data_IF_562359676309
#
_entry.id   IF_562359676309
#
_cell.length_a   1.000
_cell.length_b   1.000
_cell.length_c   1.000
_cell.angle_alpha   90.00
_cell.angle_beta   90.00
_cell.angle_gamma   90.00
#
_symmetry.space_group_name_H-M   'P 1'
#
loop_
_entity.id
_entity.type
_entity.pdbx_description
1 polymer ?
#
# COMPACT_ATOMS: atom_id res chain seq x y z
N UNK A 1 -11.57 6.68 -6.56
CA UNK A 1 -11.63 7.62 -7.52
C UNK A 1 -12.62 6.96 -8.38
N UNK A 2 -12.72 8.60 -9.36
CA UNK A 2 -13.95 8.20 -10.66
C UNK A 2 -13.42 8.56 -11.55
N UNK A 3 -13.80 7.96 -12.77
CA UNK A 3 -12.91 8.61 -14.16
C UNK A 3 -14.09 9.53 -14.13
N UNK A 4 -13.14 10.78 -14.99
CA UNK A 4 -13.87 12.09 -15.44
C UNK A 4 -13.55 12.18 -16.87
N UNK A 5 -12.68 11.54 -17.90
CA UNK A 5 -12.48 11.59 -19.09
C UNK A 5 -11.62 10.47 -19.74
N UNK A 6 -12.18 9.83 -20.66
CA UNK A 6 -11.69 8.64 -21.10
C UNK A 6 -12.00 7.44 -21.29
N UNK A 7 -11.54 6.30 -21.75
CA UNK A 7 -12.14 4.55 -21.75
C UNK A 7 -10.69 4.12 -21.94
N UNK A 8 -10.90 2.61 -21.14
CA UNK A 8 -10.02 1.72 -20.41
C UNK A 8 -10.03 0.73 -20.24
N UNK A 9 -9.20 -0.44 -20.28
CA UNK A 9 -9.77 -1.26 -19.58
C UNK A 9 -8.55 -1.38 -18.23
N UNK A 10 -9.13 -1.51 -16.79
CA UNK A 10 -8.41 -1.58 -15.51
C UNK A 10 -8.64 -3.06 -14.94
N UNK A 11 -7.25 -3.29 -14.89
CA UNK A 11 -7.38 -4.87 -13.82
C UNK A 11 -7.17 -4.72 -12.81
N UNK A 12 -7.98 -5.07 -11.63
CA UNK A 12 -8.90 -4.81 -10.20
C UNK A 12 -8.42 -6.10 -9.65
N UNK A 13 -7.66 -6.83 -9.89
CA UNK A 13 -7.06 -8.60 -9.43
C UNK A 13 -6.54 -8.43 -8.20
N UNK A 14 -5.82 -7.65 -7.99
CA UNK A 14 -5.16 -6.89 -7.11
C UNK A 14 -6.28 -6.58 -5.41
N UNK A 15 -7.09 -6.05 -5.92
CA UNK A 15 -8.41 -5.59 -5.35
C UNK A 15 -9.60 -6.09 -5.12
N UNK A 16 -10.06 -6.11 -5.80
CA UNK A 16 -11.35 -7.30 -6.24
C UNK A 16 -11.31 -8.73 -6.51
N UNK A 17 -10.16 -9.68 -6.64
CA UNK A 17 -10.08 -10.85 -7.32
C UNK A 17 -10.04 -11.16 -8.62
N UNK A 18 -11.20 -10.42 -9.42
CA UNK A 18 -11.56 -10.62 -10.61
C UNK A 18 -10.00 -10.64 -11.47
N UNK A 19 -9.95 -11.70 -12.41
CA UNK A 19 -8.71 -11.96 -13.35
C UNK A 19 -9.28 -11.40 -14.35
N UNK A 20 -10.67 -10.88 -14.71
CA UNK A 20 -10.71 -10.23 -16.25
C UNK A 20 -10.88 -8.56 -16.10
N UNK A 21 -10.37 -7.69 -16.87
CA UNK A 21 -9.44 -6.19 -16.64
C UNK A 21 -11.54 -5.61 -16.76
N UNK A 22 -11.81 -4.95 -15.54
CA UNK A 22 -12.67 -4.02 -15.78
C UNK A 22 -12.93 -3.14 -16.92
N UNK A 23 -13.65 -2.55 -17.50
CA UNK A 23 -13.65 -1.65 -18.42
C UNK A 23 -13.80 -0.57 -17.80
N UNK A 24 -13.89 0.66 -17.99
CA UNK A 24 -13.49 2.10 -17.24
C UNK A 24 -14.46 3.21 -18.30
N UNK A 25 -15.65 3.60 -18.09
CA UNK A 25 -15.33 4.95 -18.57
C UNK A 25 -16.18 6.53 -17.95
N UNK A 26 -16.17 7.44 -18.58
CA UNK A 26 -16.51 8.21 -17.42
C UNK A 26 -17.48 8.28 -16.33
N UNK A 27 -17.78 8.28 -15.33
CA UNK A 27 -18.72 8.15 -14.19
C UNK A 27 -18.41 6.63 -13.36
N UNK A 28 -17.55 6.15 -13.82
CA UNK A 28 -17.35 4.81 -13.48
C UNK A 28 -16.19 5.07 -12.19
N UNK A 29 -16.69 4.33 -11.08
CA UNK A 29 -15.21 4.12 -9.71
C UNK A 29 -13.92 3.21 -10.10
N UNK A 30 -13.14 3.85 -9.74
CA UNK A 30 -11.35 2.90 -9.64
C UNK A 30 -11.04 2.93 -8.28
N UNK A 31 -10.15 1.96 -8.31
CA UNK A 31 -9.79 1.82 -6.66
C UNK A 31 -8.48 2.02 -6.83
N UNK A 32 -7.66 2.50 -5.43
CA UNK A 32 -6.13 3.05 -6.06
C UNK A 32 -5.56 1.48 -5.69
N UNK A 33 -4.26 1.65 -6.50
CA UNK A 33 -3.50 0.07 -6.81
C UNK A 33 -3.62 -0.87 -7.68
N UNK A 34 -5.12 -0.26 -8.51
CA UNK A 34 -5.28 -0.85 -10.01
C UNK A 34 -4.61 -0.37 -10.81
N UNK A 35 -3.99 -1.77 -11.92
CA UNK A 35 -3.49 -0.81 -12.95
C UNK A 35 -3.93 -0.43 -13.87
N UNK A 36 -3.68 0.41 -15.01
CA UNK A 36 -4.28 0.88 -16.10
C UNK A 36 -3.72 -0.20 -17.14
N UNK A 37 -4.60 -0.97 -17.97
CA UNK A 37 -4.42 -2.04 -18.76
C UNK A 37 -4.06 -1.36 -20.24
N UNK A 38 -5.35 -0.88 -21.00
CA UNK A 38 -5.36 0.04 -22.31
C UNK A 38 -5.83 1.49 -22.10
N UNK A 39 -5.60 1.97 -22.95
CA UNK A 39 -6.57 3.88 -23.18
C UNK A 39 -6.01 4.16 -21.79
N UNK A 40 -6.30 5.84 -21.87
CA UNK A 40 -6.35 7.07 -21.10
C UNK A 40 -7.13 7.51 -20.02
N UNK A 41 -6.95 6.94 -19.24
CA UNK A 41 -8.04 7.48 -17.83
C UNK A 41 -7.58 8.74 -17.22
N UNK A 42 -8.22 10.14 -17.21
CA UNK A 42 -8.47 11.02 -16.42
C UNK A 42 -9.12 10.55 -15.03
N UNK A 43 -8.40 10.58 -13.83
CA UNK A 43 -9.46 10.14 -12.70
C UNK A 43 -9.45 11.26 -12.01
N UNK A 44 -10.31 11.61 -11.01
CA UNK A 44 -10.61 12.65 -9.99
C UNK A 44 -10.54 12.01 -8.75
N UNK A 45 -9.76 12.24 -7.98
CA UNK A 45 -9.04 11.62 -6.50
C UNK A 45 -10.49 12.19 -5.24
N UNK A 46 -11.29 11.62 -5.33
CA UNK A 46 -12.35 12.26 -4.10
C UNK A 46 -11.74 12.12 -2.53
N UNK A 47 -10.95 11.28 -2.24
CA UNK A 47 -10.08 10.79 -0.84
C UNK A 47 -8.89 11.00 -0.78
N UNK A 48 -8.52 11.70 0.37
CA UNK A 48 -7.08 12.14 0.87
C UNK A 48 -6.30 10.70 0.30
N UNK A 49 -5.36 11.03 0.19
CA UNK A 49 -4.21 9.78 0.09
C UNK A 49 -3.88 9.13 1.29
N UNK A 50 -4.12 9.41 2.35
CA UNK A 50 -3.91 8.99 3.09
C UNK A 50 -4.98 8.38 3.93
N UNK A 51 -6.70 7.99 3.23
CA UNK A 51 -7.68 7.26 3.19
C UNK A 51 -7.82 6.49 2.10
N UNK A 52 -6.43 6.31 1.48
CA UNK A 52 -6.09 5.35 0.59
C UNK A 52 -6.09 3.73 1.50
N UNK A 53 -6.98 2.98 0.61
CA UNK A 53 -6.69 1.00 0.98
C UNK A 53 -5.02 0.46 1.72
N UNK A 54 -3.80 1.44 0.35
CA UNK A 54 -2.78 1.42 0.58
C UNK A 54 -2.21 2.24 1.88
N UNK A 55 -2.53 3.27 2.25
CA UNK A 55 -2.44 3.87 3.65
C UNK A 55 -2.80 3.55 4.86
N UNK A 56 -3.82 2.80 4.78
CA UNK A 56 -4.48 1.66 5.57
C UNK A 56 -3.78 0.54 6.16
N UNK A 57 -2.86 -0.43 4.83
CA UNK A 57 -2.35 -1.22 4.88
C UNK A 57 -0.89 -0.64 6.03
N UNK A 58 -0.13 0.59 5.55
CA UNK A 58 1.09 0.84 6.24
C UNK A 58 0.71 0.97 7.62
N UNK A 59 -0.11 1.55 7.84
CA UNK A 59 -0.56 1.65 9.48
C UNK A 59 -0.65 0.83 9.89
N UNK A 60 -1.91 -0.23 9.38
CA UNK A 60 -1.66 -1.55 10.44
C UNK A 60 -0.61 -2.45 10.09
N UNK A 61 0.45 -2.20 8.90
CA UNK A 61 2.03 -3.03 9.25
C UNK A 61 2.88 -1.67 10.34
N UNK A 62 2.47 -1.24 10.85
CA UNK A 62 3.01 -0.11 11.35
C UNK A 62 2.85 -0.90 12.96
N UNK A 63 1.70 -0.71 13.11
CA UNK A 63 0.80 -0.99 14.71
C UNK A 63 1.15 -2.76 14.27
N UNK A 64 1.22 -4.24 13.76
CA UNK A 64 1.43 -4.61 13.60
C UNK A 64 2.98 -5.30 14.48
N UNK A 65 3.94 -4.26 13.72
CA UNK A 65 5.29 -4.34 13.61
C UNK A 65 5.56 -3.99 15.19
N UNK A 66 5.22 -2.74 15.94
CA UNK A 66 4.68 -2.58 17.13
C UNK A 66 4.92 -3.46 18.52
N UNK A 67 3.99 -4.35 17.65
CA UNK A 67 3.28 -5.60 18.36
C UNK A 67 4.86 -6.75 18.37
N UNK A 68 5.00 -6.99 17.28
CA UNK A 68 6.61 -7.80 16.97
C UNK A 68 8.21 -7.62 16.92
N UNK A 69 8.37 -7.14 17.79
CA UNK A 69 9.55 -7.25 18.17
C UNK A 69 10.13 -6.31 19.59
N UNK A 70 10.02 -6.66 20.61
CA UNK A 70 10.62 -6.16 21.69
C UNK A 70 11.82 -6.81 22.18
N UNK A 71 11.97 -8.02 21.50
CA UNK A 71 12.93 -9.48 22.07
C UNK A 71 14.26 -8.90 21.40
N UNK A 72 14.42 -8.74 19.75
CA UNK A 72 15.39 -8.54 18.79
C UNK A 72 16.35 -7.22 18.79
N UNK A 73 15.60 -6.70 19.46
CA UNK A 73 16.13 -4.99 19.69
C UNK A 73 16.86 -5.02 20.98
N UNK A 74 16.58 -6.05 22.22
CA UNK A 74 17.14 -6.22 23.11
C UNK A 74 18.42 -7.08 22.49
N UNK A 75 18.66 -7.75 21.46
CA UNK A 75 20.03 -8.66 21.99
C UNK A 75 21.02 -7.67 21.14
N UNK A 76 20.96 -6.25 20.33
CA UNK A 76 21.68 -5.50 19.99
C UNK A 76 21.92 -4.32 20.82
N UNK A 77 21.17 -4.08 21.83
CA UNK A 77 21.65 -3.24 22.82
C UNK A 77 22.44 -3.69 24.04
N UNK A 78 22.26 -5.32 23.93
CA UNK A 78 23.47 -6.37 24.91
C UNK A 78 24.35 -6.64 24.43
N UNK A 79 24.86 -6.73 23.00
CA UNK A 79 26.27 -7.01 22.25
C UNK A 79 26.64 -5.42 22.19
N UNK A 80 26.38 -4.01 22.33
CA UNK A 80 26.99 -3.05 22.44
C UNK A 80 27.64 -3.20 23.86
N UNK A 81 27.02 -3.18 24.45
CA UNK A 81 27.88 -3.18 26.10
C UNK A 81 28.53 -4.26 26.59
N UNK A 82 29.06 -5.48 25.63
CA UNK A 82 29.83 -6.64 25.48
C UNK A 82 30.75 -6.26 24.98
N UNK A 83 30.62 -6.13 24.17
CA UNK A 83 32.20 -5.23 23.09
C UNK A 83 32.84 -4.15 23.53
N UNK A 84 32.39 -3.26 24.66
CA UNK A 84 33.09 -2.69 25.29
C UNK A 84 34.01 -2.63 26.14
N UNK A 85 33.46 -3.91 27.04
CA UNK A 85 34.16 -4.72 28.06
C UNK A 85 35.20 -5.47 27.82
N UNK A 86 35.00 -6.12 26.79
CA UNK A 86 36.23 -7.43 26.24
C UNK A 86 37.62 -6.79 25.47
N UNK A 87 37.16 -4.73 25.00
CA UNK A 87 38.24 -4.15 24.58
C UNK A 87 38.79 -3.30 25.78
N UNK A 88 39.45 -3.78 26.60
CA UNK A 88 40.05 -3.34 27.91
C UNK A 88 41.08 -4.84 28.32
#
# INVERSE_FOLDING_TARGET
GTVVEGTGDVDQATITGESVPALKRPGDDVFAGTLNGTGALRVRVGRDPADSVIARIVTLFEEASRTKAPRQLFVEKIEQRYSVGVVV
#
